data_IF_378091812292
#
_entry.id   IF_378091812292
#
_cell.length_a   1.000
_cell.length_b   1.000
_cell.length_c   1.000
_cell.angle_alpha   90.00
_cell.angle_beta   90.00
_cell.angle_gamma   90.00
#
_symmetry.space_group_name_H-M   'P 1'
#
loop_
_entity.id
_entity.type
_entity.pdbx_description
1 polymer ?
#
# COMPACT_ATOMS: atom_id res chain seq x y z
N UNK A 1 3.53 24.83 54.10
CA UNK A 1 4.09 23.14 53.79
C UNK A 1 3.07 22.80 52.27
N UNK A 2 4.03 23.46 51.19
CA UNK A 2 2.95 23.07 49.84
C UNK A 2 3.84 21.46 49.10
N UNK A 3 2.19 20.67 48.72
CA UNK A 3 2.87 19.84 47.87
C UNK A 3 2.87 20.28 46.71
N UNK A 4 4.11 19.56 46.07
CA UNK A 4 4.54 20.12 44.94
C UNK A 4 3.93 18.88 44.05
N UNK A 5 2.74 18.57 43.14
CA UNK A 5 2.36 17.26 42.17
C UNK A 5 3.29 17.14 41.08
N UNK A 6 4.28 16.58 41.28
CA UNK A 6 5.01 16.56 39.38
C UNK A 6 3.93 15.55 38.78
N UNK A 7 3.10 16.14 38.43
CA UNK A 7 3.13 15.24 36.76
C UNK A 7 4.33 15.30 35.55
N UNK A 8 4.02 13.38 35.64
CA UNK A 8 4.90 12.92 34.44
C UNK A 8 4.49 13.46 33.14
N UNK A 9 5.50 14.32 32.65
CA UNK A 9 5.59 14.61 31.35
C UNK A 9 4.93 13.86 30.79
N UNK A 10 3.57 13.29 29.86
CA UNK A 10 3.83 12.81 28.47
C UNK A 10 4.46 13.07 27.66
N UNK A 11 5.56 12.56 27.22
CA UNK A 11 5.90 12.91 25.91
C UNK A 11 4.88 13.48 24.67
N UNK A 12 4.60 14.50 24.43
CA UNK A 12 3.82 14.30 23.22
C UNK A 12 4.00 13.84 21.58
N UNK A 13 3.68 13.03 21.37
CA UNK A 13 3.81 12.38 20.18
C UNK A 13 4.26 13.29 18.91
N UNK A 14 5.30 13.67 18.18
CA UNK A 14 5.64 14.51 17.33
C UNK A 14 4.52 14.18 16.22
N UNK A 15 3.79 15.40 15.69
CA UNK A 15 2.87 14.79 14.25
C UNK A 15 4.09 14.10 13.05
N UNK A 16 4.12 13.03 13.30
CA UNK A 16 4.39 12.81 11.80
C UNK A 16 3.96 13.45 10.65
N UNK A 17 4.87 14.27 9.70
CA UNK A 17 4.87 14.70 8.70
C UNK A 17 4.48 13.86 7.17
N UNK A 18 3.00 13.81 7.30
CA UNK A 18 2.36 13.16 6.64
C UNK A 18 2.01 13.56 5.47
N UNK A 19 3.60 13.31 4.33
CA UNK A 19 3.17 14.10 3.21
C UNK A 19 3.28 13.17 2.06
N UNK A 20 3.34 11.82 2.61
CA UNK A 20 3.24 10.60 2.13
C UNK A 20 2.60 9.52 3.32
N UNK A 21 1.21 9.25 2.66
CA UNK A 21 0.71 8.01 3.53
C UNK A 21 1.54 6.52 3.15
N UNK A 22 1.73 6.44 2.19
CA UNK A 22 1.97 5.36 1.33
C UNK A 22 3.51 5.57 1.14
N UNK A 23 4.63 4.88 2.17
CA UNK A 23 6.21 5.51 2.68
C UNK A 23 6.82 3.94 2.26
N UNK A 24 6.25 3.02 2.26
CA UNK A 24 6.88 1.75 2.34
C UNK A 24 6.48 0.86 1.58
N UNK A 25 7.71 0.09 0.98
CA UNK A 25 7.21 -1.21 -0.39
C UNK A 25 6.06 -1.68 -0.04
N UNK A 26 6.37 -2.16 1.59
CA UNK A 26 5.46 -3.54 2.31
C UNK A 26 3.87 -2.56 2.18
N UNK A 27 3.73 -1.57 2.39
CA UNK A 27 2.30 -0.94 2.99
C UNK A 27 1.78 -0.78 1.51
N UNK A 28 2.80 -0.76 0.16
CA UNK A 28 2.06 -0.53 -1.34
C UNK A 28 1.55 -2.21 -1.42
N UNK A 29 2.78 -2.64 -1.17
CA UNK A 29 2.19 -3.81 -1.54
C UNK A 29 0.50 -4.74 -0.64
N UNK A 30 0.73 -4.54 0.50
CA UNK A 30 -0.58 -4.78 1.70
C UNK A 30 -1.94 -3.71 0.84
N UNK A 31 -1.54 -2.63 0.51
CA UNK A 31 -2.89 -1.67 0.04
C UNK A 31 -3.54 -2.37 -1.37
N UNK A 32 -2.21 -2.83 -2.28
CA UNK A 32 -2.21 -3.62 -3.26
C UNK A 32 -3.70 -5.02 -3.47
N UNK A 33 -3.07 -5.60 -2.54
CA UNK A 33 -4.00 -7.06 -1.96
C UNK A 33 -4.96 -6.22 -1.45
N UNK A 34 -5.39 -5.59 -0.99
CA UNK A 34 -6.93 -4.91 -0.63
C UNK A 34 -7.94 -4.91 -1.48
N UNK A 35 -7.19 -3.76 -2.53
CA UNK A 35 -7.68 -3.50 -3.92
C UNK A 35 -8.17 -4.46 -4.75
N UNK A 36 -7.08 -5.43 -5.01
CA UNK A 36 -7.12 -6.65 -6.35
C UNK A 36 -8.05 -7.19 -5.43
N UNK A 37 -7.72 -7.77 -4.40
CA UNK A 37 -8.83 -8.62 -4.06
C UNK A 37 -10.32 -7.80 -3.84
N UNK A 38 -10.83 -7.17 -3.86
CA UNK A 38 -12.01 -6.45 -3.84
C UNK A 38 -12.72 -6.48 -5.32
N UNK A 39 -11.84 -6.00 -5.90
CA UNK A 39 -12.02 -5.69 -7.69
C UNK A 39 -12.41 -7.24 -8.37
N UNK A 40 -11.36 -7.82 -8.32
CA UNK A 40 -10.83 -9.40 -8.76
C UNK A 40 -10.60 -10.50 -8.03
N UNK A 41 -10.71 -10.45 -6.88
CA UNK A 41 -10.96 -11.40 -6.27
C UNK A 41 -9.64 -12.11 -5.94
N UNK A 42 -10.02 -13.14 -5.25
CA UNK A 42 -8.84 -13.81 -4.20
C UNK A 42 -7.38 -14.19 -5.07
N UNK A 43 -8.46 -14.93 -6.03
CA UNK A 43 -7.09 -15.78 -7.24
C UNK A 43 -6.13 -14.65 -7.81
N UNK A 44 -6.72 -13.00 -7.96
CA UNK A 44 -5.85 -12.42 -8.71
C UNK A 44 -4.70 -11.73 -7.60
N UNK A 45 -5.36 -11.64 -6.64
CA UNK A 45 -4.74 -11.21 -5.75
C UNK A 45 -3.45 -12.09 -4.78
N UNK A 46 -3.57 -13.24 -5.48
CA UNK A 46 -2.25 -14.21 -5.39
C UNK A 46 -1.55 -13.93 -6.16
N UNK A 47 -1.20 -13.56 -7.25
CA UNK A 47 -0.22 -13.53 -8.21
C UNK A 47 0.70 -12.47 -7.65
N UNK A 48 1.44 -13.22 -6.70
CA UNK A 48 2.54 -12.78 -6.02
C UNK A 48 4.02 -13.85 -6.61
N UNK A 49 5.24 -13.32 -6.10
CA UNK A 49 5.64 -12.10 -5.67
C UNK A 49 5.13 -10.89 -6.40
N UNK A 50 4.55 -9.85 -5.95
CA UNK A 50 4.61 -8.47 -6.27
C UNK A 50 5.79 -7.58 -7.17
N UNK A 51 5.80 -7.08 -8.27
CA UNK A 51 6.98 -6.47 -9.06
C UNK A 51 6.35 -4.86 -8.39
N UNK A 52 6.90 -4.58 -7.13
CA UNK A 52 6.48 -3.27 -6.49
C UNK A 52 7.37 -2.60 -7.08
N UNK A 53 7.38 -1.03 -7.69
CA UNK A 53 8.15 0.02 -8.34
C UNK A 53 8.30 1.23 -7.66
N UNK A 54 9.15 1.77 -6.82
CA UNK A 54 8.83 3.14 -6.64
C UNK A 54 8.75 4.45 -7.78
N UNK A 55 8.17 5.42 -7.95
CA UNK A 55 8.13 5.87 -8.59
C UNK A 55 8.11 7.71 -7.53
N UNK A 56 8.14 8.62 -7.86
CA UNK A 56 8.44 9.96 -7.30
C UNK A 56 6.93 10.04 -6.38
N UNK A 57 6.10 10.34 -6.84
CA UNK A 57 4.64 10.42 -6.06
C UNK A 57 3.71 9.23 -6.07
N UNK A 58 4.15 8.03 -6.66
CA UNK A 58 3.24 7.13 -6.90
C UNK A 58 4.22 5.93 -6.54
N UNK A 59 3.49 4.76 -6.10
CA UNK A 59 3.74 3.21 -6.23
C UNK A 59 3.20 2.48 -7.90
N UNK A 60 4.11 1.54 -8.54
CA UNK A 60 3.87 1.04 -10.09
C UNK A 60 3.56 -0.50 -9.11
N UNK A 61 2.62 -1.05 -9.35
CA UNK A 61 2.47 -2.43 -8.67
C UNK A 61 1.90 -3.74 -9.90
N UNK A 62 2.81 -4.57 -9.86
CA UNK A 62 2.26 -5.48 -11.39
C UNK A 62 2.71 -7.01 -10.32
N UNK A 63 1.26 -7.65 -10.94
CA UNK A 63 1.26 -8.84 -10.50
C UNK A 63 2.07 -10.18 -11.00
N UNK A 64 2.55 -11.60 -10.48
CA UNK A 64 2.91 -11.93 -11.53
C UNK A 64 2.20 -13.56 -11.42
N UNK A 65 1.96 -13.95 -12.79
CA UNK A 65 0.81 -14.80 -12.82
C UNK A 65 1.27 -16.07 -12.29
N UNK A 66 0.59 -17.06 -11.55
CA UNK A 66 0.77 -18.34 -11.65
C UNK A 66 1.12 -18.95 -12.85
N UNK A 67 2.25 -19.88 -12.80
CA UNK A 67 2.41 -20.83 -14.51
C UNK A 67 1.26 -21.19 -14.95
N UNK A 68 0.18 -21.93 -13.91
CA UNK A 68 -1.05 -22.11 -14.45
C UNK A 68 -2.66 -21.51 -14.68
N UNK A 69 -2.08 -20.07 -14.25
CA UNK A 69 -2.60 -19.33 -15.13
C UNK A 69 -2.63 -18.79 -16.38
N UNK A 70 -3.38 -19.81 -17.79
CA UNK A 70 -2.91 -19.20 -18.89
C UNK A 70 -4.08 -18.63 -19.59
N UNK A 71 -4.94 -18.11 -18.89
CA UNK A 71 -5.97 -17.23 -19.41
C UNK A 71 -6.09 -15.86 -18.64
N UNK A 72 -5.68 -14.60 -18.38
CA UNK A 72 -5.79 -13.54 -17.96
C UNK A 72 -4.21 -13.02 -17.52
N UNK A 73 -3.82 -11.76 -18.88
CA UNK A 73 -2.68 -11.10 -18.29
C UNK A 73 -2.31 -10.50 -16.83
N UNK A 74 -1.28 -10.07 -16.58
CA UNK A 74 -1.60 -9.51 -15.25
C UNK A 74 -2.00 -8.38 -14.84
N UNK A 75 -2.17 -8.08 -13.69
CA UNK A 75 -2.90 -6.77 -12.59
C UNK A 75 -1.91 -6.11 -12.74
N UNK A 76 -2.20 -4.73 -13.37
CA UNK A 76 -1.02 -3.57 -12.72
C UNK A 76 -1.95 -2.36 -11.70
N UNK A 77 -1.68 -1.99 -10.98
CA UNK A 77 -1.95 -1.46 -10.30
C UNK A 77 -1.22 0.34 -10.07
N UNK A 78 -1.33 1.45 -10.29
CA UNK A 78 -0.89 2.62 -9.20
C UNK A 78 -1.03 3.30 -8.22
N UNK A 79 -0.75 3.62 -7.29
CA UNK A 79 -1.26 4.11 -6.43
C UNK A 79 -0.18 5.24 -5.51
N UNK A 80 -0.84 6.38 -5.41
CA UNK A 80 -0.63 7.61 -4.80
C UNK A 80 -0.13 6.99 -3.68
N UNK A 81 0.99 8.17 -3.26
CA UNK A 81 1.75 8.26 -2.27
C UNK A 81 1.28 8.89 -0.85
N UNK A 82 0.38 9.70 -1.31
CA UNK A 82 0.48 11.13 -0.70
C UNK A 82 -0.99 10.54 -0.04
N UNK A 83 -1.99 9.91 -0.46
CA UNK A 83 -3.28 9.16 -0.12
C UNK A 83 -4.12 8.16 -0.76
N UNK A 84 -2.73 7.05 -0.94
CA UNK A 84 -3.65 5.75 -1.37
C UNK A 84 -4.31 5.84 -2.45
N UNK A 85 -4.72 6.45 -3.14
CA UNK A 85 -5.44 7.07 -3.92
C UNK A 85 -5.35 5.99 -5.27
N UNK A 86 -5.89 5.31 -5.97
CA UNK A 86 -5.77 4.44 -7.19
C UNK A 86 -6.04 5.07 -8.66
N UNK A 87 -4.67 5.50 -8.89
CA UNK A 87 -4.11 6.42 -9.88
C UNK A 87 -4.46 5.65 -11.65
N UNK A 88 -4.50 4.38 -11.61
CA UNK A 88 -4.55 3.57 -12.49
C UNK A 88 -4.67 2.13 -12.06
N UNK A 89 -5.45 1.33 -12.57
CA UNK A 89 -6.15 0.27 -12.83
C UNK A 89 -5.79 -0.51 -14.21
N UNK A 90 -5.67 -1.88 -13.92
CA UNK A 90 -5.60 -2.68 -15.72
C UNK A 90 -5.65 -4.07 -15.33
N UNK A 91 -6.18 -4.80 -15.56
CA UNK A 91 -6.04 -6.40 -15.71
C UNK A 91 -6.09 -6.83 -17.10
N UNK A 92 -4.81 -7.94 -17.44
CA UNK A 92 -4.82 -8.38 -18.68
C UNK A 92 -5.88 -8.97 -19.27
N UNK A 93 -6.68 -9.78 -20.38
CA UNK A 93 -7.40 -10.41 -20.94
C UNK A 93 -6.63 -11.56 -20.87
#
# INVERSE_FOLDING_TARGET
MGIYLLFPICSVAKPVPFDMLINSREMAGELTEVYIKNLYGVQQANEKPYNIKERNDSWEIEGTPSSSSTKGGNFVIVLSKIDGAVLFISHGK
#
